data_IF_882865542268
#
_entry.id   IF_882865542268
#
_cell.length_a   1.000
_cell.length_b   1.000
_cell.length_c   1.000
_cell.angle_alpha   90.00
_cell.angle_beta   90.00
_cell.angle_gamma   90.00
#
_symmetry.space_group_name_H-M   'P 1'
#
loop_
_entity.id
_entity.type
_entity.pdbx_description
1 polymer ?
#
# COMPACT_ATOMS: atom_id res chain seq x y z
N UNK A 1 4.48 59.30 -92.88
CA UNK A 1 4.78 59.87 -91.51
C UNK A 1 4.05 58.83 -90.41
N UNK A 2 5.34 57.85 -89.70
CA UNK A 2 6.37 58.04 -89.62
C UNK A 2 6.41 58.20 -87.59
N UNK A 3 6.82 57.11 -87.61
CA UNK A 3 7.33 57.84 -85.74
C UNK A 3 7.70 55.88 -85.46
N UNK A 4 8.97 55.57 -85.47
CA UNK A 4 9.91 55.39 -84.19
C UNK A 4 9.76 53.94 -83.50
N UNK A 5 11.01 53.15 -83.49
CA UNK A 5 10.76 51.91 -82.87
C UNK A 5 12.05 52.53 -82.13
N UNK A 6 11.94 53.27 -80.61
CA UNK A 6 12.48 53.10 -79.78
C UNK A 6 13.43 51.72 -79.43
N UNK A 7 14.48 51.41 -79.34
CA UNK A 7 15.18 50.19 -78.96
C UNK A 7 15.54 50.18 -77.29
N UNK A 8 15.07 49.62 -76.42
CA UNK A 8 15.95 49.79 -74.90
C UNK A 8 16.49 48.14 -74.94
N UNK A 9 17.99 49.21 -74.02
CA UNK A 9 18.74 48.08 -73.68
C UNK A 9 19.03 46.74 -73.02
N UNK A 10 19.88 46.21 -73.41
CA UNK A 10 20.30 44.85 -72.71
C UNK A 10 21.32 44.73 -71.24
N UNK A 11 20.99 45.55 -70.39
CA UNK A 11 21.63 44.91 -69.05
C UNK A 11 21.95 43.66 -68.60
N UNK A 12 23.16 43.36 -68.35
CA UNK A 12 23.32 42.12 -68.02
C UNK A 12 23.15 41.67 -66.32
N UNK A 13 22.27 40.82 -65.93
CA UNK A 13 22.22 40.04 -65.00
C UNK A 13 23.23 39.46 -64.58
N UNK A 14 24.04 40.10 -63.43
CA UNK A 14 25.09 39.36 -62.30
C UNK A 14 24.19 38.38 -61.31
N UNK A 15 24.76 37.19 -61.58
CA UNK A 15 24.61 35.97 -60.88
C UNK A 15 25.06 36.37 -59.48
N UNK A 16 23.72 36.69 -58.51
CA UNK A 16 24.44 36.87 -57.15
C UNK A 16 24.24 35.27 -56.31
N UNK A 17 24.90 34.95 -56.22
CA UNK A 17 25.05 33.41 -55.16
C UNK A 17 24.25 33.55 -54.05
N UNK A 18 22.98 33.78 -53.76
CA UNK A 18 22.90 33.30 -52.14
C UNK A 18 22.90 32.35 -51.98
N UNK A 19 23.79 32.54 -50.93
CA UNK A 19 24.30 31.75 -50.06
C UNK A 19 23.77 31.83 -48.31
N UNK A 20 22.47 31.51 -48.40
CA UNK A 20 21.56 31.28 -47.34
C UNK A 20 20.89 30.18 -47.17
N UNK A 21 21.96 29.01 -46.33
CA UNK A 21 21.38 28.06 -45.49
C UNK A 21 21.93 27.49 -44.83
N UNK A 22 23.73 27.52 -44.09
CA UNK A 22 24.60 26.84 -43.59
C UNK A 22 24.60 27.59 -42.22
N UNK A 23 24.24 28.75 -42.31
CA UNK A 23 24.37 29.37 -40.89
C UNK A 23 23.12 29.23 -39.72
N UNK A 24 21.79 29.21 -39.87
CA UNK A 24 21.13 28.87 -39.34
C UNK A 24 21.02 27.56 -38.53
N UNK A 25 20.91 26.32 -39.12
CA UNK A 25 21.24 25.42 -39.47
C UNK A 25 22.43 24.83 -37.41
N UNK A 26 23.55 25.37 -37.77
CA UNK A 26 24.39 25.33 -36.85
C UNK A 26 24.04 26.45 -35.42
N UNK A 27 23.16 27.38 -35.51
CA UNK A 27 23.20 28.19 -34.78
C UNK A 27 21.83 27.65 -33.82
N UNK A 28 20.81 26.37 -34.24
CA UNK A 28 20.25 26.14 -33.60
C UNK A 28 20.69 24.09 -32.96
N UNK A 29 21.68 24.16 -33.74
CA UNK A 29 22.52 22.62 -32.98
C UNK A 29 23.65 22.92 -31.57
N UNK A 30 24.08 24.04 -31.49
CA UNK A 30 25.02 24.29 -30.79
C UNK A 30 24.19 24.89 -28.86
N UNK A 31 22.62 24.96 -29.27
CA UNK A 31 21.96 25.91 -28.02
C UNK A 31 21.41 24.43 -27.12
N UNK A 32 21.64 23.27 -27.74
CA UNK A 32 21.09 22.06 -27.51
C UNK A 32 22.12 21.41 -26.34
N UNK A 33 23.25 21.83 -26.36
CA UNK A 33 24.59 20.79 -25.83
C UNK A 33 25.42 21.71 -24.81
N UNK A 34 24.66 22.44 -24.26
CA UNK A 34 25.18 23.89 -23.25
C UNK A 34 23.98 23.58 -21.81
N UNK A 35 23.82 22.57 -21.55
CA UNK A 35 23.39 21.75 -20.50
C UNK A 35 24.81 22.60 -19.44
N UNK A 36 24.41 23.43 -18.29
CA UNK A 36 25.87 23.98 -17.94
C UNK A 36 26.63 23.05 -16.96
N UNK A 37 27.94 23.15 -16.99
CA UNK A 37 28.68 22.49 -16.46
C UNK A 37 28.53 22.01 -15.05
N UNK A 38 28.11 22.52 -14.17
CA UNK A 38 27.53 22.47 -12.76
C UNK A 38 26.11 20.92 -12.86
N UNK A 39 25.31 21.32 -13.86
CA UNK A 39 24.32 20.55 -13.93
C UNK A 39 24.83 19.17 -14.15
N UNK A 40 26.18 18.84 -15.19
CA UNK A 40 26.50 17.86 -15.54
C UNK A 40 26.77 16.92 -14.73
N UNK A 41 27.60 17.99 -13.60
CA UNK A 41 28.54 16.77 -12.29
C UNK A 41 27.33 16.72 -11.47
N UNK A 42 26.55 17.63 -11.33
CA UNK A 42 25.37 17.14 -10.39
C UNK A 42 24.47 15.61 -11.19
N UNK A 43 24.13 15.67 -12.14
CA UNK A 43 23.50 14.95 -12.51
C UNK A 43 24.37 13.38 -13.05
N UNK A 44 25.71 13.60 -13.07
CA UNK A 44 26.66 12.14 -12.44
C UNK A 44 26.36 11.73 -11.58
N UNK A 45 27.17 12.66 -10.24
CA UNK A 45 26.61 12.68 -9.05
C UNK A 45 25.50 11.94 -8.40
N UNK A 46 24.20 12.43 -9.15
CA UNK A 46 23.23 11.54 -8.76
C UNK A 46 22.96 10.22 -9.28
N UNK A 47 23.60 9.84 -10.61
CA UNK A 47 23.81 8.81 -11.56
C UNK A 47 24.38 8.08 -10.39
N UNK A 48 25.58 8.50 -9.92
CA UNK A 48 26.61 7.56 -8.66
C UNK A 48 25.87 7.05 -7.77
N UNK A 49 25.35 7.59 -7.11
CA UNK A 49 24.59 7.91 -5.71
C UNK A 49 23.16 6.73 -6.06
N UNK A 50 22.69 6.82 -6.97
CA UNK A 50 21.44 5.76 -7.28
C UNK A 50 22.19 3.98 -8.18
N UNK A 51 23.83 4.41 -8.16
CA UNK A 51 24.72 3.16 -8.64
C UNK A 51 24.83 2.70 -7.16
N UNK A 52 25.43 3.47 -5.81
CA UNK A 52 25.67 3.09 -4.94
C UNK A 52 24.32 2.47 -3.64
N UNK A 53 23.15 2.90 -4.01
CA UNK A 53 22.16 2.00 -3.33
C UNK A 53 21.99 0.33 -3.44
N UNK A 54 22.48 -0.47 -3.01
CA UNK A 54 22.37 -1.84 -2.83
C UNK A 54 21.05 -1.74 -2.88
N UNK A 55 19.62 -2.48 -4.06
CA UNK A 55 18.93 -2.51 -3.55
C UNK A 55 18.96 -2.78 -2.28
N UNK A 56 17.70 -2.97 -1.61
CA UNK A 56 17.35 -3.34 -0.12
C UNK A 56 17.00 -4.76 -0.87
N UNK A 57 17.51 -6.21 -0.61
CA UNK A 57 17.31 -7.06 -0.67
C UNK A 57 16.37 -7.27 0.98
N UNK A 58 14.82 -7.00 0.70
CA UNK A 58 14.02 -8.23 1.62
C UNK A 58 15.02 -9.20 2.06
N UNK A 59 15.51 -9.28 2.88
CA UNK A 59 15.37 -10.84 4.06
C UNK A 59 14.78 -11.54 4.26
N UNK A 60 14.10 -12.51 3.85
CA UNK A 60 12.62 -13.13 4.82
C UNK A 60 12.98 -14.34 6.12
N UNK A 61 13.17 -14.02 7.01
CA UNK A 61 13.32 -14.63 7.97
C UNK A 61 12.72 -15.67 8.59
N UNK A 62 12.93 -17.40 8.84
CA UNK A 62 12.23 -18.19 9.11
C UNK A 62 12.73 -18.51 10.53
N UNK A 63 11.53 -18.25 11.85
CA UNK A 63 12.21 -18.77 12.74
C UNK A 63 12.46 -20.32 12.72
N UNK A 64 13.10 -21.17 13.95
CA UNK A 64 13.41 -22.40 13.95
C UNK A 64 13.46 -22.69 15.29
N UNK A 65 13.46 -23.91 15.69
CA UNK A 65 13.19 -23.99 17.62
C UNK A 65 12.87 -25.27 17.76
N UNK A 66 13.78 -25.79 18.99
CA UNK A 66 13.33 -26.96 19.26
C UNK A 66 14.44 -26.76 21.09
N UNK A 67 13.42 -27.73 20.98
CA UNK A 67 13.69 -28.16 22.92
C UNK A 67 14.27 -29.43 23.29
N UNK A 68 14.61 -30.42 24.27
CA UNK A 68 14.87 -31.61 25.22
C UNK A 68 15.82 -32.01 24.41
N UNK A 69 16.89 -31.68 23.45
CA UNK A 69 18.17 -32.30 23.33
C UNK A 69 18.54 -32.86 24.68
N UNK A 70 18.98 -34.08 24.12
CA UNK A 70 20.30 -34.76 24.93
C UNK A 70 20.85 -35.26 24.36
N UNK A 71 22.22 -35.40 25.65
CA UNK A 71 23.20 -36.41 25.10
C UNK A 71 22.61 -38.23 25.38
N UNK A 72 23.48 -39.06 24.22
CA UNK A 72 22.67 -39.96 24.19
C UNK A 72 23.36 -40.89 24.92
N UNK A 73 24.22 -40.84 26.14
CA UNK A 73 25.26 -41.50 26.60
C UNK A 73 24.74 -41.45 28.29
N UNK A 74 24.08 -40.23 28.09
CA UNK A 74 23.98 -39.74 29.83
C UNK A 74 22.18 -39.44 29.71
N UNK A 75 21.54 -39.12 28.87
CA UNK A 75 19.92 -38.52 28.74
C UNK A 75 19.78 -37.39 29.58
N UNK A 76 21.20 -36.58 30.07
CA UNK A 76 21.26 -35.47 30.49
C UNK A 76 20.97 -34.48 29.40
N UNK A 77 20.77 -33.07 29.54
CA UNK A 77 20.17 -31.67 28.35
C UNK A 77 21.07 -31.39 28.59
N UNK A 78 21.67 -31.49 27.50
CA UNK A 78 22.81 -30.92 26.60
C UNK A 78 23.30 -29.58 26.72
N UNK A 79 24.49 -28.83 27.69
CA UNK A 79 24.56 -27.94 28.24
C UNK A 79 24.80 -26.92 26.96
N UNK A 80 25.41 -27.43 25.80
CA UNK A 80 25.86 -26.32 24.48
C UNK A 80 26.69 -27.40 23.76
N UNK A 81 25.69 -27.30 22.45
CA UNK A 81 26.46 -27.69 21.81
C UNK A 81 26.02 -26.85 19.85
N UNK A 82 26.77 -27.34 18.62
CA UNK A 82 26.38 -26.70 17.63
C UNK A 82 25.33 -27.54 16.76
N UNK A 83 24.92 -26.31 16.58
CA UNK A 83 23.30 -26.90 15.29
C UNK A 83 23.72 -26.71 13.90
N UNK A 84 23.74 -27.71 13.05
CA UNK A 84 23.08 -27.57 11.50
C UNK A 84 22.16 -27.42 11.13
N UNK A 85 21.45 -26.70 10.25
CA UNK A 85 20.33 -26.87 9.48
C UNK A 85 20.75 -26.57 8.35
N UNK A 86 20.32 -27.72 7.42
CA UNK A 86 19.77 -28.29 6.22
C UNK A 86 18.85 -28.29 5.52
N UNK A 87 18.54 -27.78 4.18
CA UNK A 87 17.04 -27.97 3.83
C UNK A 87 16.94 -28.12 2.58
N UNK A 88 16.17 -29.29 2.00
CA UNK A 88 16.28 -29.98 1.06
C UNK A 88 15.30 -29.67 -0.35
N UNK A 89 14.98 -30.22 -1.40
CA UNK A 89 13.94 -30.13 -2.20
C UNK A 89 13.32 -31.62 -2.74
N UNK A 90 13.57 -32.13 -1.59
CA UNK A 90 13.10 -33.97 -1.31
C UNK A 90 13.27 -34.41 -0.85
N UNK A 91 12.12 -35.62 0.26
CA UNK A 91 12.49 -36.33 1.11
C UNK A 91 13.44 -36.87 1.42
N UNK A 92 14.05 -37.74 0.05
CA UNK A 92 15.16 -38.65 0.40
C UNK A 92 15.87 -38.26 -0.93
N UNK A 93 17.40 -38.09 -0.75
CA UNK A 93 18.25 -37.44 -1.58
C UNK A 93 18.01 -36.05 -1.64
N UNK A 94 17.72 -35.42 -3.51
CA UNK A 94 17.54 -34.09 -3.71
C UNK A 94 18.66 -33.31 -3.71
N UNK A 95 18.43 -31.84 -3.84
CA UNK A 95 19.25 -30.46 -4.04
C UNK A 95 18.88 -29.95 -2.41
N UNK A 96 20.53 -30.11 -2.02
CA UNK A 96 20.71 -29.04 -1.24
C UNK A 96 20.21 -27.42 -1.67
N UNK A 97 19.21 -26.60 -0.81
CA UNK A 97 18.69 -25.32 -1.29
C UNK A 97 19.78 -24.56 -0.19
N UNK A 98 19.90 -25.07 1.21
CA UNK A 98 20.22 -24.21 2.36
C UNK A 98 21.26 -24.78 3.27
N UNK A 99 22.36 -24.29 3.68
CA UNK A 99 22.77 -25.31 4.93
C UNK A 99 23.42 -24.49 5.78
N UNK A 100 23.11 -24.27 7.21
CA UNK A 100 24.11 -23.32 7.90
C UNK A 100 24.23 -23.97 9.61
N UNK A 101 25.73 -24.01 9.74
CA UNK A 101 25.96 -24.23 10.89
C UNK A 101 26.24 -23.05 12.03
N UNK A 102 25.35 -23.37 12.81
CA UNK A 102 25.54 -22.41 14.53
C UNK A 102 26.36 -22.81 15.42
N UNK A 103 27.63 -22.41 15.77
CA UNK A 103 28.42 -22.60 16.75
C UNK A 103 27.54 -22.16 18.72
N UNK A 104 27.60 -23.18 18.84
CA UNK A 104 26.88 -23.02 20.79
C UNK A 104 25.46 -22.57 20.13
N UNK A 105 24.55 -23.25 19.33
CA UNK A 105 23.03 -22.67 19.01
C UNK A 105 22.54 -23.29 20.05
N UNK A 106 22.71 -24.47 20.68
CA UNK A 106 21.81 -25.37 21.91
C UNK A 106 22.29 -24.89 23.06
N UNK A 107 21.18 -24.27 23.80
CA UNK A 107 21.64 -24.18 25.15
C UNK A 107 21.17 -24.68 26.13
N UNK A 108 21.21 -25.83 27.02
CA UNK A 108 20.50 -26.18 27.89
C UNK A 108 19.43 -27.26 27.02
N UNK A 109 19.96 -27.75 26.22
CA UNK A 109 18.97 -28.97 25.13
C UNK A 109 18.26 -28.25 24.52
N UNK A 110 18.44 -26.51 24.60
CA UNK A 110 17.10 -25.84 23.18
C UNK A 110 18.03 -25.14 22.13
N UNK A 111 17.39 -24.64 21.34
CA UNK A 111 17.69 -23.74 20.29
C UNK A 111 16.58 -22.70 20.08
N UNK A 112 16.44 -21.31 19.35
CA UNK A 112 15.89 -20.98 18.58
C UNK A 112 16.81 -19.45 18.10
N UNK A 113 16.37 -19.75 16.74
CA UNK A 113 17.46 -19.58 15.64
C UNK A 113 16.76 -18.52 14.47
N UNK A 114 17.15 -18.09 13.59
CA UNK A 114 16.48 -17.16 12.67
C UNK A 114 17.41 -17.52 11.63
N UNK A 115 16.76 -18.16 10.78
CA UNK A 115 17.93 -18.59 9.13
C UNK A 115 17.04 -17.59 8.26
N UNK A 116 17.85 -17.83 7.11
CA UNK A 116 17.36 -16.64 5.73
C UNK A 116 17.82 -17.29 4.70
N UNK A 117 16.97 -19.19 4.38
CA UNK A 117 17.03 -19.71 3.07
C UNK A 117 16.13 -18.90 1.77
N UNK A 118 16.83 -18.92 0.81
CA UNK A 118 16.33 -18.50 -0.20
C UNK A 118 15.63 -19.70 -1.00
N UNK A 119 14.44 -19.56 -0.23
CA UNK A 119 13.33 -20.50 -0.56
C UNK A 119 11.69 -20.03 -1.24
N UNK A 120 10.68 -20.72 -1.92
CA UNK A 120 9.69 -20.34 -2.47
C UNK A 120 8.46 -20.13 -1.63
N UNK A 121 7.66 -19.16 -1.92
CA UNK A 121 6.26 -19.05 -1.13
C UNK A 121 5.68 -20.42 -1.09
N UNK A 122 4.88 -20.97 -0.49
CA UNK A 122 4.31 -22.23 -0.17
C UNK A 122 4.25 -23.60 -1.30
N UNK A 123 5.58 -23.59 -1.41
CA UNK A 123 6.68 -24.97 -1.82
C UNK A 123 6.57 -25.39 -0.48
N UNK A 124 6.57 -27.20 -0.87
CA UNK A 124 7.22 -27.97 0.60
C UNK A 124 8.42 -28.54 0.21
N UNK A 125 9.28 -28.18 1.04
CA UNK A 125 10.82 -28.81 1.55
C UNK A 125 11.12 -29.66 2.42
N UNK A 126 11.87 -29.66 2.58
CA UNK A 126 13.07 -31.04 3.72
C UNK A 126 13.79 -30.70 4.71
N UNK A 127 13.65 -30.60 6.13
CA UNK A 127 14.79 -29.81 7.18
C UNK A 127 15.26 -31.13 7.39
N UNK A 128 16.39 -30.70 7.50
CA UNK A 128 17.25 -31.91 8.76
C UNK A 128 18.14 -31.36 9.39
N UNK A 129 18.75 -31.86 10.26
CA UNK A 129 19.49 -31.74 11.66
C UNK A 129 20.17 -32.05 12.05
N UNK A 130 22.21 -31.58 11.95
CA UNK A 130 22.47 -32.32 12.68
C UNK A 130 23.05 -31.98 13.77
N UNK A 131 23.86 -32.40 14.94
CA UNK A 131 24.39 -31.78 16.08
C UNK A 131 25.95 -32.16 16.39
N UNK A 132 27.06 -30.99 16.61
CA UNK A 132 27.77 -31.05 16.63
C UNK A 132 28.20 -32.38 15.37
N UNK A 133 27.91 -32.33 14.17
CA UNK A 133 28.05 -33.21 13.02
C UNK A 133 27.44 -34.44 13.20
N UNK A 134 26.50 -34.74 14.20
CA UNK A 134 26.08 -36.35 14.46
C UNK A 134 24.61 -35.94 13.53
N UNK A 135 24.36 -36.72 13.03
CA UNK A 135 22.71 -36.64 12.56
C UNK A 135 21.93 -37.18 13.55
N UNK A 136 20.44 -36.04 13.04
CA UNK A 136 19.67 -36.61 13.96
C UNK A 136 18.11 -36.88 13.27
N UNK A 137 18.15 -38.47 13.69
CA UNK A 137 16.84 -39.33 13.30
C UNK A 137 15.94 -38.76 14.18
N UNK A 138 14.85 -38.89 13.43
CA UNK A 138 13.15 -38.42 13.88
C UNK A 138 12.12 -39.98 14.10
N UNK A 139 12.46 -40.52 14.73
CA UNK A 139 11.48 -42.28 14.88
C UNK A 139 11.59 -42.61 13.32
N UNK A 140 12.92 -42.71 12.68
CA UNK A 140 13.40 -43.03 11.69
C UNK A 140 12.94 -42.64 10.39
N UNK A 141 12.42 -41.28 10.27
CA UNK A 141 12.43 -40.30 9.26
C UNK A 141 13.70 -39.40 9.41
N UNK A 142 14.25 -39.30 8.08
CA UNK A 142 15.58 -38.63 8.30
C UNK A 142 15.16 -36.89 8.03
N UNK A 143 14.24 -36.40 7.80
CA UNK A 143 14.13 -35.18 6.97
C UNK A 143 12.32 -34.93 7.69
N UNK A 144 12.20 -33.36 7.95
CA UNK A 144 10.64 -33.14 8.38
C UNK A 144 10.87 -31.96 7.20
N UNK A 145 9.16 -32.61 7.45
CA UNK A 145 8.54 -31.57 6.21
C UNK A 145 8.32 -29.93 6.23
N UNK A 146 8.62 -29.22 5.85
CA UNK A 146 8.65 -27.82 5.98
C UNK A 146 7.70 -27.08 4.89
N UNK A 147 6.44 -26.55 4.67
CA UNK A 147 6.01 -25.66 3.74
C UNK A 147 6.52 -23.98 3.93
N UNK A 148 7.01 -23.52 3.03
CA UNK A 148 7.51 -22.73 3.00
C UNK A 148 6.91 -21.39 3.34
N UNK A 149 6.80 -20.36 4.69
CA UNK A 149 5.86 -19.75 4.91
C UNK A 149 6.24 -18.09 4.18
N UNK A 150 7.88 -17.92 3.67
CA UNK A 150 8.45 -16.91 2.95
C UNK A 150 9.06 -17.29 1.61
N UNK A 151 9.62 -16.36 1.14
CA UNK A 151 10.54 -16.41 -0.23
C UNK A 151 9.99 -15.83 -1.15
N UNK A 152 9.66 -16.31 -2.50
CA UNK A 152 9.78 -15.34 -3.89
C UNK A 152 8.44 -15.95 -4.32
N UNK A 153 7.44 -15.90 -4.67
CA UNK A 153 6.12 -16.04 -5.38
C UNK A 153 6.54 -16.69 -6.90
N UNK A 154 6.67 -17.98 -7.20
CA UNK A 154 7.55 -17.97 -8.59
C UNK A 154 6.65 -18.61 -9.33
N UNK A 155 5.05 -18.92 -8.91
CA UNK A 155 4.08 -19.42 -9.79
C UNK A 155 2.73 -19.07 -9.56
N UNK A 156 2.46 -18.06 -9.51
CA UNK A 156 1.05 -16.58 -9.60
C UNK A 156 0.25 -16.93 -10.66
N UNK A 157 0.06 -18.37 -11.10
CA UNK A 157 -0.78 -19.15 -12.17
C UNK A 157 -2.16 -18.67 -11.87
N UNK A 158 -2.90 -18.21 -10.26
CA UNK A 158 -3.82 -17.52 -10.12
C UNK A 158 -3.97 -15.90 -10.00
N UNK A 159 -3.24 -15.39 -10.16
CA UNK A 159 -2.96 -13.74 -10.60
C UNK A 159 -3.08 -13.86 -11.77
N UNK A 160 -3.46 -14.13 -12.73
CA UNK A 160 -3.27 -13.44 -14.02
C UNK A 160 -3.62 -12.12 -13.93
N UNK A 161 -2.60 -11.01 -13.92
CA UNK A 161 -2.25 -9.53 -14.45
C UNK A 161 -2.22 -9.18 -15.35
N UNK A 162 -2.67 -10.42 -16.54
CA UNK A 162 -2.69 -9.70 -18.06
C UNK A 162 -4.55 -9.22 -18.34
N UNK A 163 -5.23 -9.39 -17.44
CA UNK A 163 -6.47 -9.13 -17.44
C UNK A 163 -6.53 -7.40 -16.90
N UNK A 164 -5.50 -6.84 -16.18
CA UNK A 164 -5.53 -5.85 -16.01
C UNK A 164 -6.08 -4.59 -16.96
N UNK A 165 -5.67 -4.53 -17.91
CA UNK A 165 -6.06 -3.78 -18.87
C UNK A 165 -7.21 -4.74 -19.87
N UNK A 166 -7.80 -5.45 -19.76
CA UNK A 166 -9.08 -5.99 -20.36
C UNK A 166 -10.29 -5.19 -20.35
N UNK A 167 -10.42 -4.11 -19.61
CA UNK A 167 -11.41 -3.74 -19.19
C UNK A 167 -11.41 -1.59 -20.09
N UNK A 168 -12.20 -1.37 -20.54
CA UNK A 168 -11.95 0.30 -21.31
C UNK A 168 -11.60 0.69 -20.31
N UNK A 169 -11.15 2.41 -20.57
CA UNK A 169 -11.49 3.38 -19.80
C UNK A 169 -12.24 3.67 -19.18
N UNK A 170 -12.56 4.09 -17.83
CA UNK A 170 -13.56 4.52 -17.48
C UNK A 170 -14.33 2.89 -16.88
N UNK A 171 -14.25 1.66 -16.98
CA UNK A 171 -14.59 0.65 -16.34
C UNK A 171 -13.75 -0.18 -15.54
N UNK A 172 -14.44 -1.35 -14.80
CA UNK A 172 -14.49 -2.22 -13.72
C UNK A 172 -14.78 -3.76 -14.05
N UNK A 173 -13.34 -4.31 -13.74
CA UNK A 173 -13.99 -5.58 -14.33
C UNK A 173 -14.95 -6.64 -13.10
N UNK A 174 -15.97 -6.86 -13.70
CA UNK A 174 -16.84 -7.47 -12.23
C UNK A 174 -16.88 -9.08 -12.38
N UNK A 175 -16.62 -9.45 -13.11
CA UNK A 175 -16.47 -10.73 -13.62
C UNK A 175 -15.30 -11.25 -14.51
N UNK A 176 -14.95 -12.67 -13.74
CA UNK A 176 -14.12 -13.44 -14.99
C UNK A 176 -14.56 -14.93 -15.54
N UNK A 177 -14.72 -15.02 -16.65
CA UNK A 177 -15.12 -16.44 -16.99
C UNK A 177 -14.02 -17.40 -16.65
N UNK A 178 -14.78 -18.67 -16.63
CA UNK A 178 -13.52 -20.06 -16.72
C UNK A 178 -12.84 -20.30 -17.92
N UNK A 179 -13.69 -19.55 -18.89
CA UNK A 179 -12.72 -19.51 -20.46
C UNK A 179 -11.66 -18.27 -20.17
N UNK A 180 -11.45 -17.44 -19.51
CA UNK A 180 -10.87 -16.75 -19.24
C UNK A 180 -11.08 -14.90 -20.06
N UNK A 181 -12.71 -14.76 -20.42
CA UNK A 181 -13.30 -13.95 -20.70
C UNK A 181 -13.37 -12.62 -19.44
N UNK A 182 -13.76 -11.32 -19.35
CA UNK A 182 -13.69 -10.70 -18.52
C UNK A 182 -14.98 -9.95 -18.75
N UNK A 183 -16.11 -9.63 -17.63
CA UNK A 183 -16.98 -9.04 -18.05
C UNK A 183 -16.96 -7.37 -17.40
N UNK A 184 -16.67 -6.41 -18.35
CA UNK A 184 -15.88 -4.94 -17.85
C UNK A 184 -17.72 -4.37 -17.89
N UNK A 185 -17.52 -3.76 -16.57
CA UNK A 185 -18.90 -2.61 -15.77
C UNK A 185 -18.25 -1.05 -16.56
N UNK A 186 -19.34 -0.28 -16.91
CA UNK A 186 -18.84 1.15 -16.60
C UNK A 186 -18.82 1.45 -15.17
N UNK A 187 -17.89 2.32 -14.60
CA UNK A 187 -18.31 2.85 -13.52
C UNK A 187 -19.32 3.78 -13.09
N UNK A 188 -19.81 3.85 -12.38
CA UNK A 188 -21.28 4.39 -12.34
C UNK A 188 -21.10 5.60 -12.77
N UNK A 189 -21.39 6.23 -13.95
CA UNK A 189 -21.04 7.48 -14.39
C UNK A 189 -22.30 7.80 -13.83
N UNK A 190 -23.79 7.65 -13.18
CA UNK A 190 -24.14 8.44 -12.99
C UNK A 190 -24.48 9.36 -11.70
N UNK A 191 -23.13 9.75 -11.41
CA UNK A 191 -22.80 10.91 -10.34
C UNK A 191 -22.59 11.90 -11.31
N UNK A 192 -23.50 12.21 -11.91
CA UNK A 192 -23.90 13.81 -12.74
C UNK A 192 -23.56 14.70 -12.07
N UNK A 193 -22.25 15.01 -11.79
CA UNK A 193 -21.89 16.48 -11.06
C UNK A 193 -22.70 17.46 -10.84
N UNK A 194 -22.87 17.57 -12.27
CA UNK A 194 -23.61 19.15 -12.68
C UNK A 194 -25.29 19.07 -12.06
N UNK A 195 -25.56 18.07 -12.42
CA UNK A 195 -27.11 18.03 -11.57
C UNK A 195 -26.90 17.94 -10.03
N UNK A 196 -25.59 17.32 -9.19
CA UNK A 196 -25.46 17.85 -7.98
C UNK A 196 -25.56 18.82 -7.79
N UNK A 197 -24.29 19.79 -8.27
CA UNK A 197 -23.95 21.02 -8.14
C UNK A 197 -25.17 22.54 -8.38
N UNK A 198 -25.91 22.02 -9.65
CA UNK A 198 -27.59 22.35 -9.35
C UNK A 198 -28.04 22.41 -8.50
N UNK A 199 -28.42 21.22 -8.34
CA UNK A 199 -29.65 20.86 -7.11
C UNK A 199 -29.11 21.38 -5.84
N UNK A 200 -27.79 21.12 -5.26
CA UNK A 200 -27.39 21.60 -3.82
C UNK A 200 -26.58 23.43 -4.44
N UNK A 201 -26.46 23.88 -5.36
CA UNK A 201 -26.17 24.96 -5.17
C UNK A 201 -27.30 26.14 -5.04
N UNK A 202 -28.20 26.21 -4.84
CA UNK A 202 -29.30 26.87 -3.64
C UNK A 202 -28.98 26.34 -2.24
N UNK A 203 -28.68 25.00 -2.26
CA UNK A 203 -28.16 24.82 -0.69
C UNK A 203 -27.17 25.58 -0.53
N UNK A 204 -27.09 26.53 -0.53
CA UNK A 204 -26.08 27.31 0.43
C UNK A 204 -26.64 26.64 1.70
N UNK A 205 -25.47 26.15 2.29
CA UNK A 205 -25.47 26.14 3.72
C UNK A 205 -26.33 27.12 4.55
N UNK A 206 -27.19 26.30 5.10
CA UNK A 206 -28.38 27.64 5.59
C UNK A 206 -27.88 28.19 7.23
N UNK A 207 -26.33 28.62 6.72
CA UNK A 207 -25.99 29.59 7.39
C UNK A 207 -26.47 31.39 7.50
N UNK A 208 -27.59 31.02 7.60
CA UNK A 208 -28.97 31.94 7.88
C UNK A 208 -28.21 32.55 8.88
N UNK A 209 -27.52 33.79 8.92
CA UNK A 209 -26.85 34.43 10.09
C UNK A 209 -28.29 35.45 10.46
N UNK A 210 -28.92 34.80 11.74
CA UNK A 210 -29.32 35.45 12.30
C UNK A 210 -29.03 36.17 13.40
N UNK A 211 -29.33 38.14 12.90
CA UNK A 211 -29.08 38.92 13.86
C UNK A 211 -28.73 38.38 15.37
N UNK A 212 -27.67 39.02 15.74
CA UNK A 212 -27.06 39.06 17.42
C UNK A 212 -28.22 39.71 18.15
N UNK A 213 -28.80 38.22 18.92
CA UNK A 213 -29.71 39.40 20.33
C UNK A 213 -29.37 39.44 20.82
N UNK A 214 -28.97 40.50 21.94
CA UNK A 214 -28.15 41.51 23.38
C UNK A 214 -29.54 40.71 24.07
N UNK A 215 -29.05 40.13 24.95
CA UNK A 215 -29.72 40.23 26.32
C UNK A 215 -28.04 40.25 27.51
N UNK A 216 -28.63 40.55 29.02
CA UNK A 216 -27.27 41.29 29.58
C UNK A 216 -27.09 40.34 30.69
N UNK A 217 -27.08 39.09 29.59
CA UNK A 217 -25.68 37.38 30.66
C UNK A 217 -24.67 37.09 29.50
N UNK A 218 -24.05 37.69 29.88
CA UNK A 218 -22.29 37.34 29.22
C UNK A 218 -21.99 35.85 29.51
N UNK A 219 -22.41 35.14 28.68
CA UNK A 219 -21.58 34.15 28.29
C UNK A 219 -21.93 33.02 26.61
N UNK A 220 -20.93 33.31 26.11
CA UNK A 220 -21.05 32.76 24.90
C UNK A 220 -21.79 31.34 24.81
N UNK A 221 -23.14 31.14 24.47
CA UNK A 221 -23.68 29.79 23.74
C UNK A 221 -23.68 29.77 22.44
N UNK A 222 -22.67 29.04 21.89
CA UNK A 222 -23.06 28.18 19.87
C UNK A 222 -23.94 27.62 20.22
N UNK A 223 -25.12 28.24 19.82
CA UNK A 223 -26.05 27.03 19.90
C UNK A 223 -25.97 26.66 18.45
N UNK A 224 -25.64 25.21 18.37
CA UNK A 224 -25.53 24.51 17.01
C UNK A 224 -27.05 24.01 16.14
N UNK A 225 -27.10 25.12 14.99
CA UNK A 225 -28.18 25.29 14.65
C UNK A 225 -28.77 23.94 13.87
N UNK A 226 -29.40 22.75 14.97
CA UNK A 226 -29.99 22.11 14.55
C UNK A 226 -31.29 21.92 13.19
N UNK A 227 -31.99 21.64 12.45
CA UNK A 227 -32.69 22.10 11.97
C UNK A 227 -33.99 21.70 12.54
N UNK A 228 -35.24 22.35 12.38
CA UNK A 228 -36.57 22.29 12.66
C UNK A 228 -37.01 20.95 13.23
N UNK A 229 -36.86 20.27 12.51
CA UNK A 229 -36.91 18.60 12.80
C UNK A 229 -36.29 17.85 13.88
N UNK A 230 -35.25 18.71 14.12
CA UNK A 230 -34.31 17.81 14.58
C UNK A 230 -34.08 18.55 16.39
N UNK A 231 -34.73 19.68 16.37
CA UNK A 231 -35.21 20.53 17.80
C UNK A 231 -36.57 19.57 17.98
N UNK A 232 -37.18 19.52 17.25
CA UNK A 232 -38.43 19.19 17.85
C UNK A 232 -38.17 17.26 18.48
N UNK A 233 -37.56 16.67 17.71
CA UNK A 233 -36.69 15.43 18.37
C UNK A 233 -35.86 15.66 19.50
N UNK A 234 -35.32 16.58 19.24
CA UNK A 234 -34.75 16.15 20.82
C UNK A 234 -35.56 16.89 22.07
N UNK A 235 -36.64 18.12 22.03
CA UNK A 235 -37.72 18.51 22.39
C UNK A 235 -38.01 17.63 22.95
N UNK A 236 -38.86 16.68 22.02
CA UNK A 236 -39.75 15.76 22.69
C UNK A 236 -39.16 14.67 23.11
N UNK A 237 -37.66 13.94 22.95
CA UNK A 237 -37.31 13.42 23.99
C UNK A 237 -36.80 13.63 24.97
N UNK A 238 -36.26 15.05 25.36
CA UNK A 238 -36.29 15.79 26.62
C UNK A 238 -37.70 15.83 27.62
N UNK A 239 -38.85 16.06 27.01
CA UNK A 239 -39.89 16.47 27.73
C UNK A 239 -40.69 14.73 28.58
N UNK A 240 -40.19 14.01 27.19
CA UNK A 240 -40.48 12.60 27.89
C UNK A 240 -39.40 12.20 28.96
N UNK A 241 -38.34 12.18 28.87
CA UNK A 241 -37.35 11.75 29.43
C UNK A 241 -37.99 12.81 31.12
N UNK A 242 -37.92 13.77 31.22
CA UNK A 242 -38.49 14.92 32.55
C UNK A 242 -39.86 14.35 33.07
N UNK A 243 -40.77 13.48 32.08
CA UNK A 243 -42.05 13.59 32.79
C UNK A 243 -41.96 11.96 32.91
N UNK A 244 -41.02 10.85 32.30
CA UNK A 244 -40.86 9.71 33.03
C UNK A 244 -39.81 9.93 34.55
N UNK A 245 -38.75 10.75 34.84
CA UNK A 245 -38.23 11.14 36.17
C UNK A 245 -39.24 11.50 36.96
N UNK A 246 -40.32 12.30 36.52
CA UNK A 246 -41.43 13.10 37.34
C UNK A 246 -42.30 11.81 38.07
N UNK A 247 -42.28 11.26 37.30
CA UNK A 247 -43.04 10.06 37.45
C UNK A 247 -42.82 9.38 38.53
N UNK A 248 -41.60 8.41 37.72
CA UNK A 248 -40.68 7.60 38.78
C UNK A 248 -40.56 8.52 40.23
N UNK A 249 -40.22 9.93 40.45
CA UNK A 249 -40.06 10.31 41.88
C UNK A 249 -41.56 10.60 42.24
N UNK A 250 -42.69 10.85 41.85
CA UNK A 250 -43.77 10.78 42.58
C UNK A 250 -44.46 9.86 42.86
N UNK A 251 -44.30 8.55 42.08
CA UNK A 251 -44.15 7.19 42.76
C UNK A 251 -43.91 6.63 43.78
N UNK A 252 -42.55 7.18 43.80
CA UNK A 252 -41.62 6.87 44.89
C UNK A 252 -42.24 7.20 46.53
N UNK A 253 -41.88 8.48 45.88
CA UNK A 253 -42.64 9.10 46.98
C UNK A 253 -43.98 9.37 47.62
N UNK A 254 -44.60 8.81 47.27
CA UNK A 254 -46.18 8.30 47.09
C UNK A 254 -46.08 6.62 47.59
N UNK A 255 -45.42 5.98 47.42
CA UNK A 255 -45.15 4.73 47.80
C UNK A 255 -44.44 4.92 49.56
N UNK A 256 -43.85 5.79 49.59
CA UNK A 256 -43.14 6.23 51.23
C UNK A 256 -43.93 6.81 52.16
N UNK A 257 -45.45 7.60 51.21
CA UNK A 257 -46.35 8.09 52.05
C UNK A 257 -47.29 7.09 52.67
N UNK A 258 -47.89 6.30 51.83
CA UNK A 258 -48.17 5.33 52.37
C UNK A 258 -48.18 4.31 53.52
N UNK A 259 -46.47 3.87 53.15
CA UNK A 259 -46.22 3.84 54.44
C UNK A 259 -46.03 4.12 55.78
N UNK A 260 -46.04 5.45 55.82
CA UNK A 260 -45.89 6.47 56.91
C UNK A 260 -47.21 6.60 57.50
N UNK A 261 -48.16 6.22 57.09
CA UNK A 261 -49.99 6.78 57.52
C UNK A 261 -50.21 5.55 57.74
N UNK A 262 -49.70 4.41 58.30
CA UNK A 262 -50.03 2.61 58.38
C UNK A 262 -49.49 2.09 59.75
N UNK A 263 -48.93 3.14 60.59
CA UNK A 263 -48.18 2.64 61.79
C UNK A 263 -49.05 3.93 62.75
#
# INVERSE_FOLDING_TARGET
MGFMLESVGRYPEKKKSVIFQSDLFNKIGYNCLKINRKIRYNLILFALFLIIFPTVVSAFLISDQGTNVREVATGNLTASANLSISIYDSSIGGNLIFEQTLINAIINGSWNVMINPNLSYGVIYWKDYSINAEDLDFDGIERLELQSSVGKINNISFINFSLINSCPEGSSIRLIYENGSVLCVLTNTSFNQTFTDLFYAGIQWAYNMTTPFTNWLTTFNYDYNQTTPAIAYTDAALVANNNSFRSTYNETYNASIIWAYNQ
#
